data_IF_694027992813
#
_entry.id   IF_694027992813
#
_cell.length_a   1.000
_cell.length_b   1.000
_cell.length_c   1.000
_cell.angle_alpha   90.00
_cell.angle_beta   90.00
_cell.angle_gamma   90.00
#
_symmetry.space_group_name_H-M   'P 1'
#
loop_
_entity.id
_entity.type
_entity.pdbx_description
1 polymer ?
#
# COMPACT_ATOMS: atom_id res chain seq x y z
N UNK A 1 6.60 -14.54 -23.06
CA UNK A 1 6.33 -13.46 -21.93
C UNK A 1 7.91 -13.53 -21.57
N UNK A 2 8.44 -12.29 -21.15
CA UNK A 2 9.46 -11.71 -20.89
C UNK A 2 9.63 -12.01 -19.09
N UNK A 3 9.74 -12.63 -18.97
CA UNK A 3 9.75 -12.79 -17.33
C UNK A 3 10.61 -12.01 -16.85
N UNK A 4 11.52 -11.75 -17.67
CA UNK A 4 13.00 -10.23 -16.91
C UNK A 4 12.34 -9.31 -16.58
N UNK A 5 11.73 -8.50 -18.14
CA UNK A 5 11.47 -7.44 -17.77
C UNK A 5 10.32 -6.97 -16.65
N UNK A 6 9.66 -8.37 -16.84
CA UNK A 6 8.21 -8.37 -15.87
C UNK A 6 8.81 -8.28 -14.17
N UNK A 7 10.15 -8.73 -14.48
CA UNK A 7 10.59 -9.23 -12.56
C UNK A 7 10.68 -7.76 -12.15
N UNK A 8 11.56 -7.10 -13.49
CA UNK A 8 12.35 -5.71 -13.13
C UNK A 8 11.27 -4.48 -12.68
N UNK A 9 10.20 -4.78 -13.36
CA UNK A 9 8.76 -3.63 -13.32
C UNK A 9 8.31 -4.14 -11.79
N UNK A 10 7.84 -5.50 -11.41
CA UNK A 10 7.58 -5.56 -10.24
C UNK A 10 7.94 -5.23 -8.95
N UNK A 11 9.59 -5.30 -9.14
CA UNK A 11 10.92 -4.95 -8.47
C UNK A 11 10.64 -3.09 -8.15
N UNK A 12 10.78 -2.91 -9.18
CA UNK A 12 10.83 -0.99 -9.49
C UNK A 12 9.07 -0.77 -8.47
N UNK A 13 8.23 -1.28 -8.84
CA UNK A 13 6.78 -1.08 -7.94
C UNK A 13 6.74 -0.88 -6.90
N UNK A 14 7.49 -2.26 -5.92
CA UNK A 14 7.69 -2.48 -4.84
C UNK A 14 8.23 -2.38 -3.92
N UNK A 15 9.21 -1.32 -5.02
CA UNK A 15 10.89 -0.57 -4.28
C UNK A 15 9.95 0.81 -3.54
N UNK A 16 9.52 1.25 -4.81
CA UNK A 16 8.76 2.57 -4.69
C UNK A 16 7.45 2.74 -3.47
N UNK A 17 6.73 1.41 -3.14
CA UNK A 17 5.91 1.36 -2.67
C UNK A 17 6.23 0.97 -0.67
N UNK A 18 7.25 0.26 -0.97
CA UNK A 18 7.90 -0.09 0.49
C UNK A 18 8.63 1.26 0.95
N UNK A 19 9.31 2.14 -0.23
CA UNK A 19 9.79 3.55 0.60
C UNK A 19 8.75 4.43 1.12
N UNK A 20 7.79 4.44 -0.29
CA UNK A 20 6.77 5.57 0.58
C UNK A 20 5.86 5.04 2.01
N UNK A 21 5.95 3.44 1.85
CA UNK A 21 5.27 3.27 2.95
C UNK A 21 5.88 3.39 4.57
N UNK A 22 7.35 3.86 4.30
CA UNK A 22 8.09 3.81 5.43
C UNK A 22 7.83 5.65 5.90
N UNK A 23 7.79 6.29 5.17
CA UNK A 23 7.15 7.83 5.19
C UNK A 23 5.63 8.22 5.49
N UNK A 24 4.87 7.04 5.24
CA UNK A 24 3.47 7.48 5.37
C UNK A 24 3.01 6.36 6.58
N UNK A 25 3.16 5.22 6.79
CA UNK A 25 2.86 4.27 7.99
C UNK A 25 2.32 4.74 9.48
N UNK A 26 3.16 5.97 9.71
CA UNK A 26 2.70 6.74 10.67
C UNK A 26 1.29 7.86 10.84
N UNK A 27 1.24 7.84 9.35
CA UNK A 27 -0.12 8.66 9.14
C UNK A 27 -1.65 7.59 9.45
N UNK A 28 -1.50 6.68 9.34
CA UNK A 28 -2.43 5.39 9.71
C UNK A 28 -2.85 5.87 11.13
N UNK A 29 -1.77 5.86 12.14
CA UNK A 29 -2.22 6.13 13.48
C UNK A 29 -2.44 7.87 13.94
N UNK A 30 -2.34 8.46 13.09
CA UNK A 30 -1.65 9.64 13.39
C UNK A 30 -3.29 10.39 12.66
N UNK A 31 -3.31 10.92 11.67
CA UNK A 31 -4.88 11.85 11.80
C UNK A 31 -5.59 11.12 11.05
N UNK A 32 -5.32 9.62 9.85
CA UNK A 32 -6.04 9.18 9.72
C UNK A 32 -7.53 8.20 10.51
N UNK A 33 -6.53 7.97 11.60
CA UNK A 33 -7.55 7.54 12.63
C UNK A 33 -8.70 8.38 13.35
N UNK A 34 -8.58 9.86 13.29
CA UNK A 34 -9.24 11.02 13.66
C UNK A 34 -10.74 11.17 12.80
N UNK A 35 -10.40 10.58 11.32
CA UNK A 35 -11.78 11.06 10.63
C UNK A 35 -12.71 10.14 10.75
N UNK A 36 -13.88 11.09 10.61
CA UNK A 36 -15.14 10.28 10.43
C UNK A 36 -15.22 9.27 9.28
N UNK A 37 -14.71 8.18 9.21
CA UNK A 37 -15.11 7.05 8.40
C UNK A 37 -16.42 6.77 8.06
N UNK A 38 -16.80 6.80 7.19
CA UNK A 38 -18.88 5.96 6.64
C UNK A 38 -18.44 4.77 6.95
N UNK A 39 -19.73 4.02 6.91
CA UNK A 39 -19.96 2.90 7.83
C UNK A 39 -18.85 1.58 7.10
N UNK A 40 -18.57 1.78 5.61
CA UNK A 40 -18.54 0.93 4.34
C UNK A 40 -17.22 0.78 4.22
N UNK A 41 -16.57 1.95 5.02
CA UNK A 41 -14.86 1.67 5.16
C UNK A 41 -14.20 0.50 5.21
N UNK A 42 -13.15 -0.34 4.63
CA UNK A 42 -13.04 -1.83 5.21
C UNK A 42 -11.68 -1.20 6.17
N UNK A 43 -11.52 -2.50 6.93
CA UNK A 43 -10.48 -2.43 7.97
C UNK A 43 -9.02 -1.82 7.61
N UNK A 44 -8.03 -0.69 8.43
CA UNK A 44 -7.02 -0.25 7.59
C UNK A 44 -5.74 -1.54 7.23
N UNK A 45 -6.04 -2.70 7.72
CA UNK A 45 -5.25 -3.78 7.37
C UNK A 45 -5.48 -4.15 6.06
N UNK A 46 -6.73 -4.47 5.70
CA UNK A 46 -7.12 -4.93 4.02
C UNK A 46 -6.41 -3.97 3.12
N UNK A 47 -6.01 -3.17 3.41
CA UNK A 47 -5.27 -2.03 2.11
C UNK A 47 -3.62 -3.05 2.00
N UNK A 48 -2.94 -3.83 2.58
CA UNK A 48 -2.07 -4.28 2.45
C UNK A 48 -2.07 -5.34 1.54
N UNK A 49 -2.96 -6.08 2.00
CA UNK A 49 -2.94 -7.57 0.34
C UNK A 49 -3.59 -6.78 -0.80
N UNK A 50 -4.66 -5.64 -0.65
CA UNK A 50 -5.08 -5.65 -1.97
C UNK A 50 -3.56 -4.75 -2.59
N UNK A 51 -3.33 -3.81 -1.98
CA UNK A 51 -2.20 -3.34 -2.77
C UNK A 51 -1.09 -4.39 -3.36
N UNK A 52 -0.76 -5.19 -2.76
CA UNK A 52 -0.09 -6.32 -3.10
C UNK A 52 -0.11 -7.16 -4.41
N UNK A 53 -1.43 -7.32 -4.40
CA UNK A 53 -1.61 -8.00 -5.15
C UNK A 53 -2.38 -7.55 -6.84
N UNK A 54 -2.57 -5.95 -6.72
CA UNK A 54 -2.88 -5.29 -7.76
C UNK A 54 -1.20 -5.19 -8.81
#
# INVERSE_FOLDING_TARGET
>A
MDWKKLAVCLAACFAAAAIGSVFTAPAITGWYASLAKPWFSPPDWVFAPVWSLL
#
